data_IF_502102524082
#
_entry.id   IF_502102524082
#
_cell.length_a   1.000
_cell.length_b   1.000
_cell.length_c   1.000
_cell.angle_alpha   90.00
_cell.angle_beta   90.00
_cell.angle_gamma   90.00
#
_symmetry.space_group_name_H-M   'P 1'
#
loop_
_entity.id
_entity.type
_entity.pdbx_description
1 polymer ?
#
# COMPACT_ATOMS: atom_id res chain seq x y z
N UNK A 1 -63.36 -5.32 -23.89
CA UNK A 1 -63.45 -5.45 -22.39
C UNK A 1 -62.15 -5.21 -21.86
N UNK A 2 -62.05 -4.24 -21.73
CA UNK A 2 -61.18 -3.55 -20.67
C UNK A 2 -60.51 -4.13 -18.92
N UNK A 3 -60.05 -4.77 -18.68
CA UNK A 3 -59.67 -4.81 -17.16
C UNK A 3 -58.77 -4.28 -16.87
N UNK A 4 -58.03 -2.83 -16.21
CA UNK A 4 -57.00 -2.88 -15.17
C UNK A 4 -57.38 -3.49 -14.34
N UNK A 5 -55.40 -3.47 -14.02
CA UNK A 5 -55.11 -3.98 -12.74
C UNK A 5 -53.60 -3.45 -12.20
N UNK A 6 -53.90 -2.64 -11.05
CA UNK A 6 -53.11 -1.98 -10.58
C UNK A 6 -51.84 -1.81 -9.69
N UNK A 7 -51.20 -0.73 -9.96
CA UNK A 7 -49.90 -0.73 -9.13
C UNK A 7 -49.72 -1.71 -7.37
N UNK A 8 -48.77 -2.31 -7.28
CA UNK A 8 -48.80 -2.82 -5.82
C UNK A 8 -46.94 -2.95 -5.42
N UNK A 9 -46.25 -2.06 -5.48
CA UNK A 9 -45.06 -1.74 -5.14
C UNK A 9 -44.78 -2.93 -3.85
N UNK A 10 -43.53 -3.39 -3.39
CA UNK A 10 -43.41 -4.34 -2.88
C UNK A 10 -41.89 -3.66 -2.00
N UNK A 11 -41.97 -3.18 -1.09
CA UNK A 11 -41.13 -2.28 0.00
C UNK A 11 -39.57 -2.90 -0.54
N UNK A 12 -38.66 -1.70 -0.43
CA UNK A 12 -37.48 -1.66 -0.01
C UNK A 12 -37.34 -3.20 1.20
N UNK A 13 -36.35 -3.81 1.09
CA UNK A 13 -35.51 -4.90 1.77
C UNK A 13 -34.05 -4.63 1.56
N UNK A 14 -34.05 -3.87 2.68
CA UNK A 14 -32.52 -3.63 3.56
C UNK A 14 -32.47 -5.07 3.77
N UNK A 15 -31.46 -5.50 3.10
CA UNK A 15 -30.43 -6.69 3.30
C UNK A 15 -29.26 -6.32 4.39
N UNK A 16 -29.19 -6.02 5.39
CA UNK A 16 -28.05 -6.38 5.93
C UNK A 16 -27.35 -7.52 5.54
N UNK A 17 -25.96 -7.36 5.38
CA UNK A 17 -24.79 -8.55 4.86
C UNK A 17 -23.87 -8.65 6.29
N UNK A 18 -24.44 -9.86 7.21
CA UNK A 18 -23.83 -10.24 7.92
C UNK A 18 -22.17 -10.20 7.72
N UNK A 19 -21.57 -8.89 8.56
CA UNK A 19 -20.38 -8.70 8.51
C UNK A 19 -19.85 -9.25 9.95
N UNK A 20 -18.91 -10.17 10.33
CA UNK A 20 -18.51 -10.32 12.04
C UNK A 20 -18.31 -8.84 12.63
N UNK A 21 -19.06 -8.57 13.78
CA UNK A 21 -18.40 -7.55 14.61
C UNK A 21 -17.22 -7.86 15.62
N UNK A 22 -16.39 -6.74 15.80
CA UNK A 22 -15.19 -6.25 16.57
C UNK A 22 -13.88 -6.23 16.15
N UNK A 23 -13.71 -4.62 16.61
CA UNK A 23 -13.60 -4.07 17.77
C UNK A 23 -13.37 -2.77 17.27
N UNK A 24 -13.54 -1.50 18.43
CA UNK A 24 -13.90 -0.19 18.17
C UNK A 24 -12.12 -0.07 18.26
N UNK A 25 -11.46 1.42 17.90
CA UNK A 25 -10.08 1.48 18.07
C UNK A 25 -10.40 2.75 19.18
N UNK A 26 -9.14 2.03 20.55
CA UNK A 26 -9.20 2.47 21.35
C UNK A 26 -7.50 3.99 20.90
N UNK A 27 -7.94 4.96 21.55
CA UNK A 27 -7.09 5.89 21.64
C UNK A 27 -6.76 6.04 22.67
N UNK A 28 -5.21 5.53 22.78
CA UNK A 28 -4.19 6.20 23.43
C UNK A 28 -2.85 4.89 23.59
N UNK A 29 -1.74 5.18 22.83
CA UNK A 29 -0.72 5.02 23.27
C UNK A 29 0.85 5.83 22.35
N UNK A 30 1.79 6.90 22.73
CA UNK A 30 2.34 7.31 22.47
C UNK A 30 2.79 6.45 21.54
N UNK A 31 2.91 6.87 19.75
CA UNK A 31 4.15 6.23 18.74
C UNK A 31 5.41 6.69 19.51
N UNK A 32 6.21 5.40 20.01
CA UNK A 32 7.36 5.10 20.32
C UNK A 32 7.80 4.88 19.24
N UNK A 33 9.10 5.84 18.74
CA UNK A 33 9.59 6.43 17.58
C UNK A 33 10.38 5.19 17.08
N UNK A 34 10.34 5.55 15.48
CA UNK A 34 10.95 4.96 14.63
C UNK A 34 12.81 4.43 14.80
N UNK A 35 13.54 3.97 14.96
CA UNK A 35 14.68 3.46 15.74
C UNK A 35 15.68 4.80 14.54
N UNK A 36 15.46 5.82 14.63
CA UNK A 36 16.97 6.32 14.17
C UNK A 36 18.01 6.04 15.10
N UNK A 37 18.78 5.31 14.71
CA UNK A 37 19.88 4.95 15.33
C UNK A 37 21.11 6.24 14.82
N UNK A 38 20.79 7.33 16.29
CA UNK A 38 21.37 8.97 15.83
C UNK A 38 20.72 9.42 16.96
N UNK A 39 21.18 9.60 18.17
CA UNK A 39 20.33 10.83 19.07
C UNK A 39 19.44 10.54 19.73
N UNK A 40 19.47 10.14 21.07
CA UNK A 40 18.53 9.73 22.06
C UNK A 40 19.66 10.30 23.43
N UNK A 41 19.77 11.00 23.62
CA UNK A 41 20.76 11.17 25.03
C UNK A 41 19.96 10.94 26.16
N UNK A 42 20.46 9.17 26.16
CA UNK A 42 19.77 8.71 27.58
C UNK A 42 20.83 8.77 28.30
N UNK A 43 20.62 9.51 29.91
CA UNK A 43 21.86 10.47 30.52
C UNK A 43 22.44 8.94 31.51
N UNK A 44 22.57 8.15 31.00
CA UNK A 44 22.66 6.71 32.10
C UNK A 44 23.56 6.13 31.66
N UNK A 45 24.57 6.47 30.13
CA UNK A 45 25.84 5.90 29.81
C UNK A 45 26.65 7.19 29.36
N UNK A 46 27.47 7.42 30.09
CA UNK A 46 28.58 8.40 29.45
C UNK A 46 28.54 8.81 28.62
N UNK A 47 28.38 10.07 28.08
CA UNK A 47 29.02 10.84 26.74
C UNK A 47 30.34 10.55 26.29
N UNK A 48 30.07 10.38 25.37
CA UNK A 48 31.68 10.41 24.90
C UNK A 48 31.96 12.01 24.71
N UNK A 49 32.80 12.42 25.56
CA UNK A 49 32.96 14.02 25.45
C UNK A 49 33.71 14.67 26.68
N UNK A 50 35.07 14.75 26.66
CA UNK A 50 35.35 16.03 27.83
C UNK A 50 35.90 15.19 28.82
N UNK A 51 37.10 14.86 29.02
CA UNK A 51 37.74 14.83 30.40
C UNK A 51 39.25 14.88 29.35
N UNK A 52 39.61 15.70 29.32
CA UNK A 52 41.30 15.40 29.10
C UNK A 52 41.50 16.11 30.26
N UNK A 53 41.80 15.78 31.30
CA UNK A 53 42.57 16.68 32.37
C UNK A 53 42.90 15.02 33.64
N UNK A 54 44.16 14.81 33.58
CA UNK A 54 45.01 14.71 34.90
C UNK A 54 44.85 13.30 35.31
N UNK A 55 45.24 12.31 35.32
CA UNK A 55 46.32 11.62 35.94
C UNK A 55 45.46 10.51 37.39
N UNK A 56 45.66 9.18 36.91
CA UNK A 56 46.62 8.21 37.65
C UNK A 56 45.78 6.64 37.39
N UNK A 57 46.68 6.01 37.61
CA UNK A 57 46.50 4.37 37.43
C UNK A 57 45.04 3.53 37.77
N UNK A 58 44.23 3.14 36.85
CA UNK A 58 43.55 1.88 37.03
C UNK A 58 43.52 1.12 35.91
N UNK A 59 44.17 0.11 36.32
CA UNK A 59 44.07 -1.50 36.15
C UNK A 59 42.88 -1.85 35.29
N UNK A 60 42.35 -1.30 35.57
CA UNK A 60 40.12 -1.80 34.78
C UNK A 60 40.61 -0.79 33.80
N UNK A 61 40.96 0.70 33.31
CA UNK A 61 40.93 0.98 31.88
C UNK A 61 41.45 -0.04 30.63
N UNK A 62 43.02 -0.35 31.42
CA UNK A 62 43.11 -1.00 30.46
C UNK A 62 42.57 -2.83 29.61
N UNK A 63 42.04 -3.35 30.98
CA UNK A 63 41.29 -4.44 31.09
C UNK A 63 40.34 -4.04 29.91
N UNK A 64 39.87 -2.71 30.26
CA UNK A 64 38.32 -2.83 29.78
C UNK A 64 38.81 -2.01 27.77
N UNK A 65 39.86 -1.77 27.75
CA UNK A 65 40.57 -1.41 26.36
C UNK A 65 40.37 -2.75 25.63
N UNK A 66 40.98 -3.88 26.08
CA UNK A 66 41.88 -5.03 26.03
C UNK A 66 40.66 -6.21 25.19
N UNK A 67 39.84 -5.97 26.37
CA UNK A 67 38.14 -6.66 26.68
C UNK A 67 37.27 -5.69 25.24
N UNK A 68 37.30 -4.75 24.88
CA UNK A 68 36.49 -4.15 23.99
C UNK A 68 37.56 -4.28 22.60
N UNK A 69 38.61 -4.46 22.59
CA UNK A 69 39.49 -4.96 21.33
C UNK A 69 38.93 -6.20 20.83
N UNK A 70 39.18 -7.19 22.30
CA UNK A 70 38.45 -8.59 21.78
C UNK A 70 37.14 -8.54 21.14
N UNK A 71 35.98 -7.66 21.81
CA UNK A 71 35.09 -7.45 21.20
C UNK A 71 34.35 -7.13 19.58
N UNK A 72 35.32 -6.15 19.43
CA UNK A 72 35.19 -5.62 18.11
C UNK A 72 36.09 -6.35 16.81
N UNK A 73 37.26 -7.04 17.44
CA UNK A 73 37.36 -8.19 16.46
C UNK A 73 36.62 -9.16 16.52
N UNK A 74 35.55 -10.28 17.15
CA UNK A 74 34.49 -10.68 17.60
C UNK A 74 33.48 -10.46 16.31
N UNK A 75 33.27 -8.84 16.57
CA UNK A 75 31.88 -7.89 15.72
C UNK A 75 32.44 -7.96 14.12
N UNK A 76 33.69 -7.97 13.93
CA UNK A 76 34.31 -7.94 12.87
C UNK A 76 34.31 -8.89 11.74
N UNK A 77 34.33 -9.99 12.53
CA UNK A 77 34.13 -11.56 11.78
C UNK A 77 32.50 -12.10 11.69
N UNK A 78 31.41 -10.80 12.14
CA UNK A 78 30.23 -10.97 12.41
C UNK A 78 29.39 -9.94 12.05
N UNK A 79 29.88 -9.13 10.77
CA UNK A 79 29.20 -7.72 10.23
C UNK A 79 27.98 -7.85 9.57
N UNK A 80 27.24 -7.00 10.36
CA UNK A 80 25.73 -7.01 9.51
C UNK A 80 25.75 -6.89 8.29
N UNK A 81 25.11 -7.44 7.72
CA UNK A 81 24.89 -7.99 5.97
C UNK A 81 24.19 -6.75 6.08
N UNK A 82 23.94 -6.10 4.52
CA UNK A 82 22.29 -5.48 3.99
C UNK A 82 21.01 -6.07 4.38
N UNK A 83 21.38 -7.48 3.96
CA UNK A 83 19.41 -8.23 4.12
C UNK A 83 19.79 -8.52 5.74
N UNK A 84 20.69 -8.24 6.73
CA UNK A 84 19.80 -8.32 8.43
C UNK A 84 19.34 -7.42 8.55
N UNK A 85 19.25 -5.98 8.54
CA UNK A 85 18.30 -4.68 7.71
C UNK A 85 17.04 -4.87 7.27
N UNK A 86 16.86 -5.81 6.03
CA UNK A 86 15.80 -6.19 5.38
C UNK A 86 14.64 -6.78 6.30
N UNK A 87 13.40 -6.55 6.49
CA UNK A 87 12.73 -6.87 7.35
C UNK A 87 12.01 -8.59 6.57
N UNK A 88 12.36 -9.47 7.27
CA UNK A 88 11.93 -10.74 6.57
C UNK A 88 10.79 -10.83 6.04
N UNK A 89 10.87 -11.14 5.04
CA UNK A 89 9.21 -10.82 3.98
C UNK A 89 9.00 -12.58 3.66
N UNK A 90 8.31 -13.11 5.01
CA UNK A 90 7.40 -14.45 4.49
C UNK A 90 6.29 -14.11 3.73
N UNK A 91 6.58 -14.50 2.44
CA UNK A 91 5.06 -14.81 1.68
C UNK A 91 4.17 -15.97 2.55
N UNK A 92 3.41 -15.04 3.29
CA UNK A 92 2.03 -15.53 3.81
C UNK A 92 0.90 -16.03 2.56
N UNK A 93 1.28 -16.66 1.96
CA UNK A 93 -0.17 -17.16 0.93
C UNK A 93 -1.36 -16.52 1.52
N UNK A 94 -2.55 -15.80 1.14
CA UNK A 94 -3.99 -15.71 1.66
C UNK A 94 -4.64 -16.76 1.36
N UNK A 95 -4.60 -17.69 0.82
CA UNK A 95 -5.67 -18.74 1.37
C UNK A 95 -4.13 -20.10 0.62
N UNK A 96 -3.79 -20.35 1.73
CA UNK A 96 -2.19 -21.58 1.86
C UNK A 96 -2.87 -23.20 0.95
N UNK A 97 -2.19 -22.84 0.17
CA UNK A 97 -2.53 -24.59 -0.64
C UNK A 97 -1.22 -25.65 -0.95
N UNK A 98 -1.75 -26.64 -0.67
CA UNK A 98 -0.76 -27.74 -1.01
C UNK A 98 0.19 -27.83 -2.62
N UNK A 99 1.24 -27.07 -3.05
CA UNK A 99 1.41 -26.93 -4.11
C UNK A 99 2.38 -27.97 -4.42
N UNK A 100 2.50 -28.46 -5.86
CA UNK A 100 3.93 -29.65 -5.84
C UNK A 100 5.32 -28.35 -6.00
N UNK A 101 6.35 -29.40 -5.46
CA UNK A 101 7.05 -28.59 -4.84
C UNK A 101 8.55 -28.09 -6.37
N UNK A 102 7.93 -28.55 -7.58
CA UNK A 102 8.22 -27.99 -8.80
C UNK A 102 7.83 -26.70 -9.44
N UNK A 103 7.05 -26.26 -8.52
CA UNK A 103 6.20 -24.66 -8.80
C UNK A 103 7.13 -23.95 -8.11
N UNK A 104 6.67 -22.62 -8.07
CA UNK A 104 7.68 -21.36 -7.65
C UNK A 104 6.99 -21.39 -6.22
N UNK A 105 7.43 -21.73 -5.17
CA UNK A 105 7.22 -21.95 -3.29
C UNK A 105 7.39 -20.52 -3.12
N UNK A 106 8.04 -19.20 -3.63
CA UNK A 106 7.90 -18.21 -3.20
C UNK A 106 7.74 -17.02 -3.92
N UNK A 107 7.45 -15.79 -3.89
CA UNK A 107 6.90 -14.86 -5.16
C UNK A 107 8.22 -14.41 -5.84
N UNK A 108 8.26 -14.15 -6.86
CA UNK A 108 9.68 -13.65 -7.64
C UNK A 108 9.98 -12.38 -7.33
N UNK A 109 11.12 -12.33 -6.34
CA UNK A 109 11.86 -10.78 -6.28
C UNK A 109 11.81 -9.93 -7.23
N UNK A 110 11.33 -10.17 -8.11
CA UNK A 110 11.02 -8.87 -9.23
C UNK A 110 9.94 -7.91 -8.79
N UNK A 111 9.03 -8.38 -8.41
CA UNK A 111 7.64 -7.75 -7.99
C UNK A 111 7.69 -7.06 -7.34
N UNK A 112 8.72 -7.50 -6.44
CA UNK A 112 8.76 -5.70 -5.42
C UNK A 112 10.10 -4.66 -6.31
N UNK A 113 10.42 -4.62 -7.63
CA UNK A 113 11.27 -4.11 -8.30
C UNK A 113 10.41 -2.81 -8.29
N UNK A 114 9.82 -1.89 -8.49
CA UNK A 114 9.79 -0.63 -9.44
C UNK A 114 10.17 -0.69 -10.80
N UNK A 115 10.95 -0.86 -11.11
CA UNK A 115 11.54 -0.80 -13.11
C UNK A 115 10.67 -2.18 -13.22
N UNK A 116 10.54 -2.98 -12.68
CA UNK A 116 9.08 -4.22 -13.05
C UNK A 116 7.74 -3.58 -13.75
N UNK A 117 7.04 -2.66 -12.61
CA UNK A 117 5.86 -2.29 -12.95
C UNK A 117 5.94 -0.92 -13.54
N UNK A 118 7.37 -0.33 -13.85
CA UNK A 118 7.34 0.70 -15.20
C UNK A 118 7.33 0.02 -16.24
N UNK A 119 7.88 -1.32 -16.66
CA UNK A 119 8.03 -1.76 -18.13
C UNK A 119 6.63 -2.48 -18.21
N UNK A 120 5.82 -2.72 -17.32
CA UNK A 120 4.78 -3.31 -17.42
C UNK A 120 3.27 -2.62 -17.79
N UNK A 121 3.77 -1.07 -17.36
CA UNK A 121 2.54 0.11 -17.76
C UNK A 121 3.14 0.26 -19.22
N UNK A 122 4.04 -0.23 -19.67
CA UNK A 122 3.73 0.32 -21.15
C UNK A 122 3.09 -0.48 -22.46
N UNK A 123 2.49 -1.94 -21.47
CA UNK A 123 1.92 -2.66 -22.60
C UNK A 123 0.22 -2.23 -22.53
N UNK A 124 -0.54 -2.66 -23.18
CA UNK A 124 -2.10 -2.51 -23.24
C UNK A 124 -2.41 -3.27 -22.15
N UNK A 125 -2.03 -4.78 -22.00
CA UNK A 125 -2.38 -5.64 -21.53
C UNK A 125 -1.86 -5.21 -19.60
N UNK A 126 -1.10 -4.51 -19.29
CA UNK A 126 -0.24 -3.89 -18.47
C UNK A 126 -1.49 -2.93 -17.67
N UNK A 127 -2.18 -2.38 -17.99
CA UNK A 127 -3.19 -1.22 -17.30
C UNK A 127 -4.15 -2.95 -16.59
N UNK A 128 -4.82 -3.73 -17.10
CA UNK A 128 -5.32 -4.60 -16.35
C UNK A 128 -4.42 -5.59 -15.43
N UNK A 129 -3.02 -5.55 -15.16
CA UNK A 129 -2.34 -6.45 -14.75
C UNK A 129 -2.26 -5.32 -13.43
N UNK A 130 -2.56 -3.43 -13.75
CA UNK A 130 -2.24 -2.43 -12.22
C UNK A 130 -3.79 -2.57 -11.46
N UNK A 131 -4.60 -2.76 -12.27
CA UNK A 131 -6.03 -2.83 -11.58
C UNK A 131 -6.26 -4.16 -10.75
N UNK A 132 -5.47 -5.08 -11.58
CA UNK A 132 -5.23 -6.60 -10.26
C UNK A 132 -5.22 -6.29 -9.41
N UNK A 133 -3.72 -5.53 -9.12
CA UNK A 133 -2.86 -5.54 -8.26
C UNK A 133 -3.19 -4.82 -7.10
N UNK A 134 -4.13 -3.15 -7.19
CA UNK A 134 -4.44 -2.29 -6.63
C UNK A 134 -5.50 -2.72 -6.29
N UNK A 135 -6.70 -3.99 -6.52
CA UNK A 135 -7.55 -4.35 -6.16
C UNK A 135 -7.57 -5.16 -5.26
N UNK A 136 -6.54 -6.23 -5.40
CA UNK A 136 -6.83 -7.69 -4.59
C UNK A 136 -5.55 -8.22 -4.09
N UNK A 137 -4.53 -7.01 -4.14
CA UNK A 137 -3.48 -6.75 -3.39
C UNK A 137 -3.44 -5.31 -2.39
N UNK A 138 -4.27 -5.39 -1.56
CA UNK A 138 -4.64 -3.90 -0.73
C UNK A 138 -3.90 -4.25 0.70
N UNK A 139 -3.32 -3.07 0.65
CA UNK A 139 -2.55 -2.39 1.82
C UNK A 139 -0.87 -3.60 1.50
N UNK A 140 -0.40 -3.37 0.71
CA UNK A 140 0.78 -3.70 0.09
C UNK A 140 1.44 -2.62 -0.87
N UNK A 141 2.74 -2.66 -0.93
CA UNK A 141 3.80 -1.88 -1.68
C UNK A 141 3.37 -2.58 -3.00
N UNK A 142 3.05 -3.18 -3.59
CA UNK A 142 2.53 -3.66 -4.81
C UNK A 142 1.30 -2.78 -4.91
N UNK A 143 0.10 -2.62 -4.08
CA UNK A 143 -0.69 -1.85 -4.06
C UNK A 143 -0.20 -0.51 -4.39
N UNK A 144 0.54 0.39 -3.92
CA UNK A 144 1.40 1.48 -4.12
C UNK A 144 1.98 1.70 -5.66
N UNK A 145 2.86 0.51 -5.85
CA UNK A 145 3.66 0.95 -7.11
C UNK A 145 2.50 1.06 -8.49
N UNK A 146 1.46 0.18 -8.28
CA UNK A 146 0.36 -0.06 -9.40
C UNK A 146 -0.54 1.38 -9.49
N UNK A 147 -0.78 2.04 -8.55
CA UNK A 147 -1.26 3.25 -8.41
C UNK A 147 -0.66 4.25 -8.97
N UNK A 148 0.92 4.43 -8.10
CA UNK A 148 1.61 4.97 -9.31
C UNK A 148 1.94 5.26 -10.30
N UNK A 149 2.13 3.85 -10.84
CA UNK A 149 1.89 3.49 -12.54
C UNK A 149 0.37 4.33 -12.80
N UNK A 150 -0.59 3.87 -12.62
CA UNK A 150 -2.14 4.56 -13.07
C UNK A 150 -1.80 6.07 -13.00
N UNK A 151 -1.73 6.73 -11.64
CA UNK A 151 -1.53 8.12 -12.13
C UNK A 151 -0.27 9.00 -13.44
N UNK A 152 0.56 8.26 -13.27
CA UNK A 152 1.08 8.19 -14.56
C UNK A 152 0.85 7.99 -15.81
N UNK A 153 -0.18 6.89 -16.22
CA UNK A 153 -1.30 7.17 -17.20
C UNK A 153 -2.18 7.56 -17.11
N UNK A 154 -2.56 8.77 -15.83
CA UNK A 154 -3.22 10.01 -16.04
C UNK A 154 -4.58 9.21 -15.73
N UNK A 155 -4.51 8.04 -14.62
CA UNK A 155 -6.13 7.87 -14.49
C UNK A 155 -5.87 8.13 -12.60
N UNK A 156 -7.47 8.43 -12.32
CA UNK A 156 -7.34 9.24 -11.41
C UNK A 156 -8.38 8.71 -10.52
N UNK A 157 -7.97 8.46 -8.91
CA UNK A 157 -8.66 7.57 -8.35
C UNK A 157 -9.91 8.03 -7.57
N UNK A 158 -11.39 8.14 -7.76
CA UNK A 158 -12.15 8.65 -7.15
C UNK A 158 -12.97 7.83 -5.62
N UNK A 159 -12.70 8.62 -4.53
CA UNK A 159 -12.82 7.62 -3.04
C UNK A 159 -14.77 7.37 -3.10
N UNK A 160 -15.42 7.83 -3.40
CA UNK A 160 -16.37 7.61 -3.74
C UNK A 160 -17.24 6.37 -4.41
N UNK A 161 -17.01 6.36 -5.03
CA UNK A 161 -17.01 4.98 -6.11
C UNK A 161 -15.94 3.89 -5.92
N UNK A 162 -14.73 4.01 -5.27
CA UNK A 162 -13.71 3.52 -5.60
C UNK A 162 -13.39 2.99 -6.68
N UNK A 163 -13.11 3.95 -7.96
CA UNK A 163 -12.87 3.31 -8.97
C UNK A 163 -11.72 4.41 -9.91
N UNK A 164 -10.74 4.48 -10.90
CA UNK A 164 -10.22 4.66 -11.26
C UNK A 164 -11.00 5.39 -12.93
N UNK A 165 -10.42 6.38 -13.24
CA UNK A 165 -10.99 7.44 -13.87
C UNK A 165 -10.29 8.19 -14.91
N UNK A 166 -10.35 8.12 -16.32
CA UNK A 166 -9.35 9.32 -17.06
C UNK A 166 -10.20 9.75 -18.42
N UNK A 167 -9.87 10.76 -18.00
CA UNK A 167 -10.39 11.80 -19.67
C UNK A 167 -10.63 11.36 -20.59
N UNK A 168 -11.74 10.90 -21.23
CA UNK A 168 -11.80 10.34 -22.63
C UNK A 168 -11.57 11.36 -23.90
N UNK A 169 -12.00 12.78 -23.31
CA UNK A 169 -12.31 13.75 -23.96
C UNK A 169 -12.12 15.18 -22.97
N UNK A 170 -11.54 16.23 -23.34
CA UNK A 170 -11.32 17.22 -22.80
C UNK A 170 -12.74 18.07 -21.94
N UNK A 171 -12.77 18.25 -20.34
CA UNK A 171 -14.43 18.23 -20.25
C UNK A 171 -15.42 19.67 -20.46
N UNK A 172 -16.04 19.36 -20.93
CA UNK A 172 -17.27 20.36 -21.16
C UNK A 172 -17.04 21.65 -19.98
N UNK A 173 -17.13 21.17 -18.78
CA UNK A 173 -17.54 22.08 -17.74
C UNK A 173 -16.05 21.89 -16.81
N UNK A 174 -15.44 22.99 -16.44
CA UNK A 174 -14.32 22.67 -15.29
C UNK A 174 -14.21 23.71 -14.46
N UNK A 175 -14.59 23.76 -13.05
CA UNK A 175 -14.03 25.01 -11.99
C UNK A 175 -13.45 24.91 -11.16
N UNK A 176 -13.24 25.03 -10.08
CA UNK A 176 -12.30 24.47 -8.62
C UNK A 176 -13.03 24.21 -7.83
N UNK A 177 -14.11 23.29 -8.18
CA UNK A 177 -15.07 21.90 -7.30
C UNK A 177 -15.32 21.04 -8.18
N UNK A 178 -14.90 20.77 -9.19
CA UNK A 178 -15.66 19.54 -10.10
C UNK A 178 -15.24 19.83 -11.63
N UNK A 179 -15.47 19.22 -12.53
CA UNK A 179 -15.47 18.89 -13.90
C UNK A 179 -16.11 17.81 -14.04
N UNK A 180 -17.13 18.21 -15.40
CA UNK A 180 -17.85 17.47 -15.94
C UNK A 180 -17.67 17.29 -17.50
N UNK A 181 -17.71 16.03 -17.83
CA UNK A 181 -16.77 15.44 -19.02
C UNK A 181 -17.89 13.99 -19.56
N UNK A 182 -16.90 13.78 -20.78
CA UNK A 182 -16.91 12.24 -20.77
C UNK A 182 -15.49 11.14 -20.26
N UNK A 183 -15.43 10.44 -19.42
CA UNK A 183 -14.73 9.63 -18.87
C UNK A 183 -14.43 8.08 -19.08
N UNK A 184 -13.52 7.54 -19.56
CA UNK A 184 -13.50 6.50 -19.21
C UNK A 184 -13.00 5.61 -17.50
N UNK A 185 -13.95 4.65 -17.37
CA UNK A 185 -13.21 4.42 -15.60
C UNK A 185 -13.20 2.99 -16.17
N UNK A 186 -12.56 2.43 -14.57
CA UNK A 186 -12.39 0.65 -14.87
C UNK A 186 -13.77 0.08 -14.04
N UNK A 187 -14.67 -0.45 -14.34
CA UNK A 187 -15.62 -1.54 -13.77
C UNK A 187 -14.96 -2.80 -13.33
N UNK A 188 -14.87 -2.96 -11.74
CA UNK A 188 -14.08 -4.12 -11.43
C UNK A 188 -15.19 -4.66 -10.59
N UNK A 189 -16.56 -4.40 -10.26
CA UNK A 189 -17.01 -5.45 -10.02
C UNK A 189 -17.83 -6.67 -11.19
N UNK A 190 -17.05 -7.72 -10.66
CA UNK A 190 -17.39 -8.58 -10.97
C UNK A 190 -18.83 -9.49 -10.72
N UNK A 191 -19.63 -8.98 -11.57
CA UNK A 191 -21.31 -9.65 -11.07
C UNK A 191 -21.17 -11.42 -11.01
N UNK A 192 -21.63 -11.72 -10.21
CA UNK A 192 -21.52 -13.11 -10.10
C UNK A 192 -23.13 -13.62 -10.57
N UNK A 193 -24.01 -12.88 -10.93
CA UNK A 193 -24.97 -13.28 -11.84
C UNK A 193 -24.96 -12.61 -13.31
N UNK A 194 -25.33 -13.48 -14.02
CA UNK A 194 -25.52 -13.58 -15.81
C UNK A 194 -25.73 -12.24 -16.38
N UNK A 195 -26.02 -10.89 -15.88
CA UNK A 195 -26.43 -9.90 -16.74
C UNK A 195 -25.51 -8.46 -16.97
N UNK A 196 -24.01 -8.89 -16.24
CA UNK A 196 -22.96 -7.77 -16.47
C UNK A 196 -21.95 -7.79 -16.04
N UNK A 197 -20.91 -8.90 -16.94
CA UNK A 197 -19.41 -8.93 -17.02
C UNK A 197 -18.88 -7.42 -16.51
N UNK A 198 -18.29 -7.54 -15.46
CA UNK A 198 -17.17 -6.29 -14.82
C UNK A 198 -15.86 -6.86 -14.79
N UNK A 199 -15.08 -6.68 -14.68
CA UNK A 199 -13.65 -6.45 -14.90
C UNK A 199 -13.31 -5.65 -16.28
N UNK A 200 -13.61 -4.73 -16.57
CA UNK A 200 -13.43 -3.91 -17.81
C UNK A 200 -13.83 -2.33 -17.94
N UNK A 201 -12.93 -2.24 -18.94
CA UNK A 201 -13.32 0.01 -18.63
C UNK A 201 -14.34 -0.17 -19.70
N UNK A 202 -15.43 1.39 -19.23
CA UNK A 202 -16.47 1.54 -19.37
C UNK A 202 -16.46 3.22 -20.25
N UNK A 203 -17.40 3.65 -20.50
CA UNK A 203 -17.17 4.92 -21.10
C UNK A 203 -18.44 5.35 -20.62
N UNK A 204 -18.19 7.06 -19.57
CA UNK A 204 -19.29 6.88 -18.72
C UNK A 204 -19.49 9.07 -19.30
N UNK A 205 -20.91 9.73 -20.17
CA UNK A 205 -20.65 10.50 -20.56
C UNK A 205 -21.62 11.27 -19.59
N UNK A 206 -21.30 12.68 -19.64
CA UNK A 206 -21.78 13.98 -18.51
C UNK A 206 -21.20 13.16 -17.19
N UNK A 207 -20.49 12.98 -16.95
CA UNK A 207 -20.46 12.50 -15.36
C UNK A 207 -18.69 13.91 -15.17
N UNK A 208 -19.96 14.22 -13.70
CA UNK A 208 -19.57 15.07 -12.73
C UNK A 208 -18.40 14.69 -11.70
N UNK A 209 -17.08 14.96 -12.13
CA UNK A 209 -15.71 14.55 -11.27
C UNK A 209 -15.81 15.71 -10.08
N UNK A 210 -16.59 15.35 -8.77
CA UNK A 210 -16.00 16.56 -7.90
C UNK A 210 -14.95 16.50 -7.36
N UNK A 211 -14.35 17.18 -7.49
CA UNK A 211 -12.80 17.42 -6.78
C UNK A 211 -12.36 16.58 -5.45
N UNK A 212 -13.47 17.30 -4.14
CA UNK A 212 -13.56 16.68 -2.97
C UNK A 212 -13.50 14.93 -2.84
N UNK A 213 -13.75 14.23 -3.88
CA UNK A 213 -13.36 12.85 -3.79
C UNK A 213 -12.33 12.45 -4.44
N UNK A 214 -11.51 13.36 -5.32
CA UNK A 214 -10.29 13.31 -5.90
C UNK A 214 -9.06 12.69 -4.95
N UNK A 215 -8.54 11.70 -5.48
CA UNK A 215 -7.66 11.03 -4.21
C UNK A 215 -6.40 11.45 -4.63
N UNK A 216 -5.24 12.40 -4.49
CA UNK A 216 -4.47 13.11 -5.13
C UNK A 216 -2.99 12.89 -4.14
N UNK A 217 -3.04 12.47 -3.17
CA UNK A 217 -1.68 12.13 -2.27
C UNK A 217 -1.75 10.58 -2.06
N UNK A 218 -0.75 9.94 -2.96
CA UNK A 218 -0.28 8.60 -2.46
C UNK A 218 0.27 8.81 -1.27
N UNK A 219 0.08 7.76 0.31
CA UNK A 219 0.49 8.07 1.40
C UNK A 219 1.25 6.98 1.56
N UNK A 220 2.84 6.91 1.25
CA UNK A 220 3.71 6.17 1.41
C UNK A 220 3.82 5.49 2.66
#
# INVERSE_FOLDING_TARGET
TGVSASLTEPAQVVRDTDLSPGQPLQSSQPSGGLGVIGRRSVSDLGAIGDSLSGATVSSGGMHDQMYNMQMLESAFYKLPQPKDSERARSYIPRHPAVTPPSYPQVQAPIVSNPAFWERLSLDSYGTDTLFFAFYYQQNTYQQYLAAKELKKQSWRYHRKYNTWFQRHEEPKVANDEFEQGTYVYFDFHIANDDLQHGWCQRIKTEFTFEYNYLEDELIV
#
